data_IF_996910223448
#
_entry.id   IF_996910223448
#
_cell.length_a   1.000
_cell.length_b   1.000
_cell.length_c   1.000
_cell.angle_alpha   90.00
_cell.angle_beta   90.00
_cell.angle_gamma   90.00
#
_symmetry.space_group_name_H-M   'P 1'
#
loop_
_entity.id
_entity.type
_entity.pdbx_description
1 polymer ?
#
# COMPACT_ATOMS: atom_id res chain seq x y z
N UNK A 1 17.99 -10.44 -9.80
CA UNK A 1 18.48 -9.00 -9.40
C UNK A 1 18.54 -7.86 -10.79
N UNK A 2 17.66 -6.79 -10.65
CA UNK A 2 16.91 -6.25 -10.79
C UNK A 2 17.30 -4.79 -10.59
N UNK A 3 17.88 -4.04 -11.73
CA UNK A 3 18.78 -2.91 -11.71
C UNK A 3 17.73 -1.31 -11.67
N UNK A 4 18.03 -0.95 -10.94
CA UNK A 4 17.54 1.10 -10.44
C UNK A 4 17.38 1.39 -11.99
N UNK A 5 18.20 1.48 -12.76
CA UNK A 5 17.87 2.18 -14.06
C UNK A 5 16.22 1.78 -14.90
N UNK A 6 16.10 0.15 -14.29
CA UNK A 6 14.96 -0.78 -15.37
C UNK A 6 13.61 0.39 -14.40
N UNK A 7 13.67 1.29 -13.59
CA UNK A 7 12.70 1.28 -12.87
C UNK A 7 12.59 3.19 -13.18
N UNK A 8 13.30 3.77 -14.00
CA UNK A 8 13.27 4.96 -14.39
C UNK A 8 12.45 5.32 -15.54
N UNK A 9 12.12 4.13 -16.93
CA UNK A 9 11.16 4.83 -17.86
C UNK A 9 9.58 4.77 -16.47
N UNK A 10 9.58 4.09 -15.73
CA UNK A 10 8.40 3.69 -14.59
C UNK A 10 8.15 4.42 -13.57
N UNK A 11 9.14 5.62 -13.40
CA UNK A 11 8.75 6.97 -12.71
C UNK A 11 8.82 7.93 -13.34
N UNK A 12 9.09 8.11 -14.45
CA UNK A 12 8.79 9.02 -15.52
C UNK A 12 7.09 8.95 -16.14
N UNK A 13 6.64 7.76 -15.87
CA UNK A 13 5.63 7.45 -16.57
C UNK A 13 4.50 7.77 -15.10
N UNK A 14 4.72 7.38 -13.98
CA UNK A 14 4.07 7.39 -13.13
C UNK A 14 4.02 8.88 -12.47
N UNK A 15 5.54 9.95 -12.55
CA UNK A 15 5.32 11.38 -12.13
C UNK A 15 4.41 11.91 -13.75
N UNK A 16 4.60 12.00 -14.34
CA UNK A 16 3.55 12.60 -15.92
C UNK A 16 2.24 12.07 -15.57
N UNK A 17 1.51 11.10 -14.44
CA UNK A 17 0.23 10.37 -14.47
C UNK A 17 -0.16 12.03 -13.25
N UNK A 18 1.06 11.77 -12.22
CA UNK A 18 0.59 12.91 -11.03
C UNK A 18 0.76 13.95 -11.84
N UNK A 19 1.37 14.73 -12.95
CA UNK A 19 1.77 16.19 -13.04
C UNK A 19 0.33 16.44 -13.72
N UNK A 20 0.11 15.62 -14.80
CA UNK A 20 -0.68 15.77 -15.57
C UNK A 20 -2.51 15.91 -14.80
N UNK A 21 -2.62 15.58 -14.23
CA UNK A 21 -4.07 15.51 -12.59
C UNK A 21 -3.70 17.01 -12.20
N UNK A 22 -2.65 16.83 -11.84
CA UNK A 22 -2.91 18.45 -10.94
C UNK A 22 -3.14 19.33 -11.68
N UNK A 23 -2.16 19.39 -13.30
CA UNK A 23 -2.78 20.07 -14.05
C UNK A 23 -3.79 20.24 -14.45
N UNK A 24 -4.65 19.34 -14.50
CA UNK A 24 -6.07 19.13 -14.99
C UNK A 24 -6.91 20.26 -14.13
N UNK A 25 -6.75 20.10 -12.47
CA UNK A 25 -7.36 20.38 -11.61
C UNK A 25 -6.78 22.06 -11.37
N UNK A 26 -6.16 22.55 -12.14
CA UNK A 26 -5.65 23.81 -12.24
C UNK A 26 -4.51 24.10 -11.26
N UNK A 27 -3.57 23.31 -10.63
CA UNK A 27 -2.70 23.11 -9.66
C UNK A 27 -1.54 23.71 -10.31
N UNK A 28 -0.92 24.69 -9.64
CA UNK A 28 0.77 24.84 -10.20
C UNK A 28 1.59 23.61 -9.24
N UNK A 29 2.40 22.88 -10.17
CA UNK A 29 3.05 22.18 -9.32
C UNK A 29 4.62 22.33 -9.92
N UNK A 30 5.49 21.58 -8.79
CA UNK A 30 7.24 21.46 -9.54
C UNK A 30 7.17 20.03 -8.92
N UNK A 31 8.03 19.91 -9.80
CA UNK A 31 8.38 17.99 -9.41
C UNK A 31 10.09 18.08 -9.88
N UNK A 32 10.82 16.78 -9.18
CA UNK A 32 12.24 16.40 -9.37
C UNK A 32 12.20 14.90 -8.86
N UNK A 33 13.02 14.28 -10.43
CA UNK A 33 13.26 13.07 -10.39
C UNK A 33 14.74 12.82 -9.60
N UNK A 34 14.88 12.10 -8.28
CA UNK A 34 16.03 11.67 -8.02
C UNK A 34 16.06 10.78 -8.20
N UNK A 35 17.39 9.77 -8.87
CA UNK A 35 18.15 8.42 -8.89
C UNK A 35 18.65 8.31 -7.28
N UNK A 36 18.11 7.33 -6.84
CA UNK A 36 18.43 6.97 -5.54
C UNK A 36 20.03 6.71 -5.33
N UNK A 37 20.43 6.16 -6.55
CA UNK A 37 21.91 5.50 -6.43
C UNK A 37 22.87 7.46 -6.39
N UNK A 38 22.70 8.40 -6.92
CA UNK A 38 23.16 9.46 -7.38
C UNK A 38 23.32 10.16 -6.38
N UNK A 39 21.40 9.96 -5.55
CA UNK A 39 21.53 11.09 -4.04
C UNK A 39 22.46 9.61 -2.98
N UNK A 40 22.70 8.82 -3.24
CA UNK A 40 23.67 7.78 -2.37
C UNK A 40 24.64 8.42 -2.52
N UNK A 41 26.00 8.42 -3.65
CA UNK A 41 26.54 9.06 -4.45
C UNK A 41 27.02 10.99 -4.00
N UNK A 42 26.12 11.40 -3.73
CA UNK A 42 26.05 12.61 -3.63
C UNK A 42 25.00 13.06 -2.57
N UNK A 43 25.12 12.68 -1.59
CA UNK A 43 24.22 13.11 -0.09
C UNK A 43 23.72 14.62 0.13
N UNK A 44 24.91 15.61 -0.45
CA UNK A 44 24.98 16.75 0.46
C UNK A 44 24.00 17.79 -1.11
N UNK A 45 23.20 16.97 -1.91
CA UNK A 45 22.32 17.72 -2.51
C UNK A 45 20.85 18.62 -1.52
N UNK A 46 20.49 19.58 -2.16
CA UNK A 46 19.57 20.47 -1.45
C UNK A 46 18.38 20.63 -2.35
N UNK A 47 17.04 20.58 -2.13
CA UNK A 47 16.42 21.05 -2.93
C UNK A 47 15.27 22.31 -2.11
N UNK A 48 15.30 23.42 -3.17
CA UNK A 48 14.72 24.69 -2.73
C UNK A 48 13.22 24.92 -3.28
N UNK A 49 12.42 25.29 -2.40
CA UNK A 49 11.03 25.55 -2.89
C UNK A 49 10.63 26.79 -2.88
N UNK A 50 10.29 27.43 -4.17
CA UNK A 50 9.83 28.56 -4.67
C UNK A 50 8.63 28.64 -4.00
N UNK A 51 7.40 28.26 -3.38
CA UNK A 51 6.54 28.58 -2.83
C UNK A 51 6.83 29.08 -1.26
N UNK A 52 5.76 29.80 -1.26
CA UNK A 52 5.64 30.25 0.13
C UNK A 52 5.45 29.12 1.03
N UNK A 53 6.11 29.49 2.91
CA UNK A 53 5.96 28.35 3.33
C UNK A 53 4.72 27.88 3.45
N UNK A 54 4.32 26.68 4.30
CA UNK A 54 2.38 26.40 4.68
C UNK A 54 1.68 26.63 3.21
N UNK A 55 2.11 27.08 2.08
CA UNK A 55 1.37 27.14 1.10
C UNK A 55 1.08 26.12 -0.24
N UNK A 56 2.03 24.84 0.27
CA UNK A 56 2.26 23.99 -0.83
C UNK A 56 2.24 22.34 0.04
N UNK A 57 2.00 21.17 -0.61
CA UNK A 57 1.83 19.90 0.18
C UNK A 57 3.04 18.92 -0.76
N UNK A 58 3.88 18.61 0.08
CA UNK A 58 5.50 17.86 -0.32
C UNK A 58 5.02 16.49 -0.69
N UNK A 59 4.78 15.94 -1.70
CA UNK A 59 4.40 14.20 -1.34
C UNK A 59 5.50 13.49 -2.54
N UNK A 60 5.92 12.49 -1.46
CA UNK A 60 7.33 11.74 -1.82
C UNK A 60 6.83 10.70 -2.56
N UNK A 61 7.30 10.17 -3.58
CA UNK A 61 7.05 8.86 -4.29
C UNK A 61 8.29 7.84 -4.33
N UNK A 62 8.70 6.38 -3.16
CA UNK A 62 10.19 5.72 -3.39
C UNK A 62 9.67 4.96 -4.27
N UNK A 63 10.46 4.42 -5.44
CA UNK A 63 10.34 3.29 -6.15
C UNK A 63 11.21 2.68 -6.00
N UNK A 64 11.44 1.43 -5.12
CA UNK A 64 13.10 0.98 -4.86
C UNK A 64 12.33 -0.62 -4.98
N UNK A 65 13.19 -1.42 -4.55
CA UNK A 65 13.12 -3.00 -4.19
C UNK A 65 13.42 -3.19 -2.90
N UNK A 66 12.90 -4.08 -1.84
CA UNK A 66 13.40 -4.71 -0.82
C UNK A 66 14.66 -5.87 -1.62
N UNK A 67 15.94 -5.60 -0.99
CA UNK A 67 17.04 -6.62 -1.41
C UNK A 67 16.89 -7.44 -0.29
N UNK A 68 17.36 -8.64 0.06
CA UNK A 68 17.00 -9.91 0.57
C UNK A 68 16.02 -10.44 1.67
N UNK A 69 15.90 -11.71 2.38
CA UNK A 69 14.82 -11.92 3.49
C UNK A 69 14.82 -10.86 4.59
N UNK A 70 15.59 -9.88 4.49
CA UNK A 70 15.73 -8.76 5.97
C UNK A 70 15.13 -7.38 5.71
N UNK A 71 14.35 -6.85 4.32
CA UNK A 71 13.58 -6.27 4.15
C UNK A 71 14.30 -4.51 3.80
N UNK A 72 16.05 -4.88 3.29
CA UNK A 72 16.63 -3.12 3.17
C UNK A 72 15.91 -2.91 1.72
N UNK A 73 16.37 -1.69 1.88
CA UNK A 73 15.92 -0.73 0.57
C UNK A 73 17.17 -0.63 -0.20
N UNK A 74 16.97 -1.01 -1.47
CA UNK A 74 18.06 -0.97 -2.54
C UNK A 74 18.17 0.56 -2.77
N UNK A 75 19.60 0.91 -3.02
CA UNK A 75 19.79 2.07 -3.20
C UNK A 75 20.82 2.10 -4.35
N UNK A 76 21.67 1.10 -4.42
CA UNK A 76 22.25 0.97 -5.71
C UNK A 76 22.53 -0.25 -5.88
N UNK A 77 23.17 -0.69 -7.16
CA UNK A 77 23.50 -2.23 -7.63
C UNK A 77 24.08 -2.77 -6.62
N UNK A 78 24.21 -2.78 -5.45
CA UNK A 78 25.30 -3.33 -4.45
C UNK A 78 24.98 -3.06 -2.84
N UNK A 79 24.04 -1.66 -2.93
CA UNK A 79 23.84 -1.29 -2.07
C UNK A 79 22.49 -1.34 -1.16
N UNK A 80 21.82 -1.93 -0.08
CA UNK A 80 20.52 -1.57 0.48
C UNK A 80 20.53 -1.17 1.68
N UNK A 81 19.49 -0.30 2.22
CA UNK A 81 19.85 0.18 3.36
C UNK A 81 18.46 -0.51 4.85
N UNK A 82 18.92 -0.19 5.68
CA UNK A 82 17.82 -0.68 6.74
C UNK A 82 16.55 0.86 6.54
N UNK A 83 15.74 0.64 7.17
CA UNK A 83 14.40 1.52 7.26
C UNK A 83 14.96 3.10 7.41
N UNK A 84 15.67 3.16 8.99
CA UNK A 84 16.21 4.70 9.19
C UNK A 84 17.23 4.83 8.25
N UNK A 85 18.13 4.37 7.99
CA UNK A 85 19.38 4.95 6.81
C UNK A 85 18.91 5.79 5.82
N UNK A 86 17.87 4.58 5.26
CA UNK A 86 17.31 4.80 3.53
C UNK A 86 16.89 6.04 4.02
N UNK A 87 15.80 6.21 4.79
CA UNK A 87 14.69 7.52 5.70
C UNK A 87 15.64 8.70 5.64
N UNK A 88 16.93 8.10 6.41
CA UNK A 88 17.82 9.81 6.65
C UNK A 88 18.90 9.85 5.35
N UNK A 89 18.89 8.85 4.30
CA UNK A 89 19.53 9.72 3.44
C UNK A 89 18.69 10.41 2.09
N UNK A 90 17.40 9.64 2.48
CA UNK A 90 16.32 10.17 1.32
C UNK A 90 15.72 11.70 1.52
N UNK A 91 15.74 11.46 3.24
CA UNK A 91 14.82 13.01 3.68
C UNK A 91 15.59 14.27 3.95
N UNK A 92 17.19 13.94 4.06
CA UNK A 92 18.15 14.89 4.53
C UNK A 92 17.89 15.92 3.22
N UNK A 93 17.94 15.75 2.11
CA UNK A 93 18.21 16.81 0.78
C UNK A 93 16.75 17.60 0.92
N UNK A 94 15.76 17.17 1.12
CA UNK A 94 14.13 17.71 0.77
C UNK A 94 13.98 17.81 2.22
N UNK A 95 14.69 17.77 3.93
CA UNK A 95 14.11 17.84 4.74
C UNK A 95 13.32 19.41 5.28
N UNK A 96 14.11 20.61 4.31
CA UNK A 96 13.76 22.14 4.30
C UNK A 96 11.91 22.08 3.56
N UNK A 97 12.19 21.04 2.65
CA UNK A 97 11.17 21.17 2.04
C UNK A 97 9.94 20.26 3.06
N UNK A 98 9.78 19.64 3.69
CA UNK A 98 9.20 18.61 4.59
C UNK A 98 8.58 19.87 5.84
N UNK A 99 9.52 20.25 6.75
CA UNK A 99 9.58 21.08 6.95
C UNK A 99 8.28 22.23 7.13
N UNK A 100 8.66 23.29 5.35
CA UNK A 100 8.22 24.28 5.31
C UNK A 100 6.75 23.85 4.91
N UNK A 101 6.38 22.86 4.41
CA UNK A 101 5.07 22.25 3.60
C UNK A 101 3.95 22.86 4.83
N UNK A 102 3.15 22.77 3.96
CA UNK A 102 1.40 22.24 4.83
C UNK A 102 1.12 21.52 5.43
N UNK A 103 1.49 20.19 4.68
CA UNK A 103 1.36 18.52 4.63
C UNK A 103 2.53 18.20 3.83
N UNK A 104 2.94 17.18 4.35
CA UNK A 104 3.88 16.09 3.72
C UNK A 104 3.66 14.62 3.81
N UNK A 105 3.93 13.91 2.36
CA UNK A 105 3.65 12.68 2.43
C UNK A 105 4.63 11.61 1.92
N UNK A 106 4.17 10.67 2.46
CA UNK A 106 5.17 9.60 1.62
C UNK A 106 4.19 8.44 0.45
N UNK A 107 5.09 7.67 -0.23
CA UNK A 107 4.36 6.53 -0.80
C UNK A 107 5.33 5.72 -1.13
N UNK A 108 5.62 4.26 -0.39
CA UNK A 108 6.65 3.37 -0.76
C UNK A 108 5.56 2.42 -1.78
N UNK A 109 6.68 2.24 -2.71
CA UNK A 109 6.37 1.73 -4.07
C UNK A 109 7.31 0.41 -4.32
N UNK A 110 7.37 -0.30 -2.74
CA UNK A 110 8.47 -1.29 -2.87
C UNK A 110 7.78 -2.85 -2.83
N UNK A 111 8.52 -3.00 -3.98
CA UNK A 111 7.88 -4.89 -3.77
C UNK A 111 9.01 -5.62 -3.22
N UNK A 112 8.69 -6.87 -2.06
CA UNK A 112 9.70 -7.66 -1.49
C UNK A 112 8.48 -7.40 0.20
N UNK A 113 9.75 -7.78 0.82
CA UNK A 113 9.29 -8.28 2.34
C UNK A 113 9.38 -7.23 3.53
N UNK A 114 9.92 -6.23 2.84
CA UNK A 114 10.31 -4.90 3.56
C UNK A 114 9.11 -4.83 4.96
N UNK A 115 7.65 -5.25 4.86
CA UNK A 115 6.87 -4.84 6.29
C UNK A 115 6.83 -6.30 6.84
N UNK A 116 7.50 -7.49 6.26
CA UNK A 116 7.33 -8.82 6.67
C UNK A 116 7.43 -8.92 7.88
N UNK A 117 8.77 -7.76 9.01
CA UNK A 117 8.62 -7.69 10.12
C UNK A 117 7.96 -6.54 11.01
N UNK A 118 7.67 -6.85 12.25
CA UNK A 118 6.91 -6.24 13.11
C UNK A 118 7.90 -5.10 13.60
N UNK A 119 9.16 -5.47 13.61
CA UNK A 119 10.82 -4.49 14.18
C UNK A 119 10.95 -3.69 12.90
N UNK A 120 10.68 -4.11 11.73
CA UNK A 120 10.89 -3.05 10.45
C UNK A 120 9.30 -1.66 10.84
N UNK A 121 8.55 -2.40 11.13
CA UNK A 121 7.43 -1.82 11.36
C UNK A 121 7.58 -0.51 12.03
N UNK A 122 8.05 -1.24 13.10
CA UNK A 122 8.06 0.09 14.51
C UNK A 122 9.10 0.78 14.70
N UNK A 123 10.19 0.53 13.71
CA UNK A 123 11.44 1.36 13.71
C UNK A 123 10.81 2.65 12.50
N UNK A 124 10.12 2.32 11.28
CA UNK A 124 9.43 2.99 10.52
C UNK A 124 8.17 3.91 11.47
N UNK A 125 7.45 3.52 12.69
CA UNK A 125 6.55 4.32 12.81
C UNK A 125 6.94 5.59 13.99
N UNK A 126 8.08 4.63 14.57
CA UNK A 126 8.91 5.51 15.85
C UNK A 126 9.70 7.19 14.75
N UNK A 127 10.01 6.84 13.30
CA UNK A 127 10.61 7.87 12.43
C UNK A 127 9.87 8.64 12.32
N UNK A 128 8.28 8.36 12.16
CA UNK A 128 7.05 8.92 11.71
C UNK A 128 6.97 9.75 12.70
N UNK A 129 6.78 9.38 13.79
CA UNK A 129 6.64 10.13 15.06
C UNK A 129 7.83 10.71 15.26
N UNK A 130 9.00 10.89 14.35
CA UNK A 130 10.01 11.99 14.70
C UNK A 130 9.91 13.65 14.25
N UNK A 131 10.44 14.72 15.08
CA UNK A 131 10.65 15.85 14.17
C UNK A 131 10.83 16.01 12.47
N UNK A 132 10.29 16.57 12.30
CA UNK A 132 10.82 17.24 10.18
C UNK A 132 10.82 15.64 9.72
N UNK A 133 9.88 15.00 9.93
CA UNK A 133 9.36 13.53 8.84
C UNK A 133 8.07 13.90 8.18
N UNK A 134 7.92 13.16 7.23
CA UNK A 134 6.60 12.97 6.64
C UNK A 134 5.38 12.94 7.43
N UNK A 135 3.97 13.48 7.82
CA UNK A 135 3.06 13.73 8.29
C UNK A 135 2.07 12.30 7.89
N UNK A 136 2.18 11.43 7.09
CA UNK A 136 1.98 10.34 6.86
C UNK A 136 2.39 9.83 5.65
N UNK A 137 2.67 8.15 5.72
CA UNK A 137 3.45 7.38 4.85
C UNK A 137 2.44 5.96 4.29
N UNK A 138 2.28 5.82 3.16
CA UNK A 138 2.17 4.37 2.53
C UNK A 138 2.48 3.86 2.30
N UNK A 139 2.59 2.59 2.12
CA UNK A 139 4.11 1.47 2.16
C UNK A 139 2.93 0.29 1.65
N UNK A 140 3.17 -0.52 0.51
CA UNK A 140 2.67 -1.39 -0.33
C UNK A 140 3.31 -2.52 0.79
N UNK A 141 2.48 -3.71 1.07
CA UNK A 141 2.95 -4.99 1.42
C UNK A 141 3.12 -6.51 0.66
N UNK A 142 3.26 -6.18 -0.85
CA UNK A 142 3.26 -7.16 -2.08
C UNK A 142 4.45 -7.28 -2.23
N UNK A 143 4.89 -8.91 -1.86
CA UNK A 143 6.19 -9.20 -2.08
C UNK A 143 6.27 -9.30 -3.90
N UNK A 144 5.23 -9.00 -4.51
CA UNK A 144 5.68 -8.77 -6.03
C UNK A 144 4.66 -7.69 -6.30
N UNK A 145 5.01 -6.74 -6.00
CA UNK A 145 4.69 -5.21 -6.61
C UNK A 145 5.23 -5.42 -7.73
N UNK A 146 4.51 -4.78 -9.56
CA UNK A 146 4.28 -3.98 -10.19
C UNK A 146 3.94 -2.45 -10.21
N UNK A 147 4.90 -1.00 -10.13
CA UNK A 147 3.99 -0.21 -9.68
C UNK A 147 3.22 0.29 -10.70
N UNK A 148 3.44 -0.08 -12.26
CA UNK A 148 2.20 0.12 -12.53
C UNK A 148 0.59 0.04 -12.22
N UNK A 149 0.44 -1.12 -11.86
CA UNK A 149 -0.92 -0.81 -11.14
C UNK A 149 -1.40 0.22 -10.23
N UNK A 150 -0.28 0.60 -10.26
CA UNK A 150 -0.42 2.10 -9.66
C UNK A 150 -1.09 3.02 -10.04
N UNK A 151 -0.41 3.33 -11.47
CA UNK A 151 -0.45 4.52 -12.15
C UNK A 151 -2.01 5.19 -12.04
N UNK A 152 -3.28 4.94 -11.48
CA UNK A 152 -4.47 5.11 -11.63
C UNK A 152 -4.51 5.84 -10.76
N UNK A 153 -4.21 5.15 -9.40
CA UNK A 153 -4.22 5.06 -7.78
C UNK A 153 -3.71 6.36 -7.62
N UNK A 154 -2.09 6.54 -8.16
CA UNK A 154 -1.72 7.79 -7.36
C UNK A 154 -1.47 9.06 -7.51
N UNK A 155 -2.01 9.45 -9.16
CA UNK A 155 -2.30 10.79 -9.05
C UNK A 155 -4.27 10.90 -8.61
N UNK A 156 -4.70 9.60 -8.37
CA UNK A 156 -6.43 10.35 -7.49
C UNK A 156 -5.74 10.54 -5.89
N UNK A 157 -4.76 9.33 -5.36
CA UNK A 157 -4.32 10.08 -3.80
C UNK A 157 -4.10 11.34 -3.72
N UNK A 158 -2.49 11.48 -4.56
CA UNK A 158 -2.37 13.13 -4.78
C UNK A 158 -3.12 14.36 -4.84
N UNK A 159 -3.78 14.18 -5.80
CA UNK A 159 -5.19 15.35 -6.00
C UNK A 159 -5.61 15.01 -4.46
N UNK A 160 -5.99 14.33 -4.17
CA UNK A 160 -7.34 14.15 -2.33
C UNK A 160 -6.05 14.67 -2.24
N UNK A 161 -4.69 14.85 -1.81
CA UNK A 161 -3.69 15.52 -0.59
C UNK A 161 -4.28 17.20 -0.95
N UNK A 162 -4.35 17.94 -2.00
CA UNK A 162 -4.56 19.11 -2.69
C UNK A 162 -5.99 20.07 -1.83
N UNK A 163 -6.84 18.78 -2.00
CA UNK A 163 -8.04 19.13 -1.21
C UNK A 163 -8.51 19.18 0.07
N UNK A 164 -7.86 18.52 0.78
CA UNK A 164 -8.27 18.00 2.25
C UNK A 164 -6.95 18.91 3.13
N UNK A 165 -7.15 19.15 4.41
CA UNK A 165 -6.23 19.65 5.32
C UNK A 165 -5.34 18.87 5.86
N UNK A 166 -5.01 17.41 5.31
CA UNK A 166 -4.55 16.42 5.83
C UNK A 166 -4.87 15.00 5.15
N UNK A 167 -4.11 13.99 5.18
CA UNK A 167 -3.96 12.11 4.48
C UNK A 167 -5.21 11.35 6.17
N UNK A 168 -6.32 12.34 5.72
CA UNK A 168 -6.45 10.84 6.88
C UNK A 168 -6.45 9.24 6.04
N UNK A 169 -6.22 8.13 7.03
CA UNK A 169 -6.29 7.21 6.59
C UNK A 169 -7.29 7.06 5.90
N UNK A 170 -8.62 7.56 6.04
CA UNK A 170 -9.96 6.82 5.38
C UNK A 170 -10.17 7.22 4.33
N UNK A 171 -9.23 8.37 3.37
CA UNK A 171 -9.45 8.78 2.73
C UNK A 171 -8.33 7.78 1.83
N UNK A 172 -7.46 8.10 2.01
CA UNK A 172 -6.02 6.66 1.71
C UNK A 172 -6.91 5.41 0.93
N UNK A 173 -7.66 4.61 2.19
CA UNK A 173 -8.13 3.80 2.13
C UNK A 173 -9.37 3.74 0.79
N UNK A 174 -10.41 4.60 1.17
CA UNK A 174 -11.40 5.13 -0.19
C UNK A 174 -10.58 5.16 -1.76
N UNK A 175 -9.47 5.94 -1.85
CA UNK A 175 -8.88 6.05 -3.27
C UNK A 175 -8.66 4.87 -3.47
N UNK A 176 -7.59 4.22 -2.47
CA UNK A 176 -7.30 2.71 -2.93
C UNK A 176 -8.48 1.46 -3.53
N UNK A 177 -9.34 1.13 -2.34
CA UNK A 177 -10.52 0.35 -3.07
C UNK A 177 -11.13 0.66 -3.87
N UNK A 178 -11.50 1.88 -4.51
CA UNK A 178 -12.01 2.48 -5.58
C UNK A 178 -11.58 2.28 -6.81
N UNK A 179 -9.58 2.08 -6.82
CA UNK A 179 -8.96 1.82 -8.09
C UNK A 179 -8.79 0.26 -8.05
N UNK A 180 -9.64 -0.40 -8.80
CA UNK A 180 -10.05 -2.04 -8.50
C UNK A 180 -8.34 -2.24 -9.16
N UNK A 181 -7.77 -1.92 -9.76
CA UNK A 181 -6.23 -2.53 -10.70
C UNK A 181 -5.67 -2.09 -9.12
N UNK A 182 -5.45 -0.80 -8.85
CA UNK A 182 -5.01 -1.22 -7.34
C UNK A 182 -5.11 -2.12 -6.14
N UNK A 183 -6.25 -2.23 -5.91
CA UNK A 183 -6.58 -3.29 -4.57
C UNK A 183 -6.37 -4.33 -5.11
N UNK A 184 -6.77 -4.79 -6.38
CA UNK A 184 -6.84 -6.09 -6.52
C UNK A 184 -5.26 -6.59 -6.78
N UNK A 185 -4.27 -5.92 -6.77
CA UNK A 185 -2.83 -5.97 -6.63
C UNK A 185 -1.74 -5.85 -5.62
N UNK A 186 -2.72 -5.22 -4.89
CA UNK A 186 -1.28 -4.60 -3.61
C UNK A 186 -2.36 -4.56 -2.19
N UNK A 187 -1.99 -4.96 -1.32
CA UNK A 187 -2.36 -4.64 0.23
C UNK A 187 -1.35 -3.17 0.63
N UNK A 188 -1.92 -2.78 1.28
CA UNK A 188 -1.44 -1.75 2.07
C UNK A 188 -0.99 -1.40 3.53
N UNK A 189 -0.39 -0.74 3.76
CA UNK A 189 -0.04 -0.36 5.14
C UNK A 189 0.28 1.47 5.30
N UNK A 190 -0.54 2.25 6.26
CA UNK A 190 -0.68 3.16 6.62
C UNK A 190 -0.02 4.08 7.99
N UNK A 191 0.66 4.84 7.68
CA UNK A 191 1.49 5.50 8.99
C UNK A 191 1.02 6.77 8.95
N UNK A 192 0.48 7.33 10.09
CA UNK A 192 0.28 8.88 10.24
C UNK A 192 1.34 8.84 11.60
N UNK A 193 1.09 10.11 11.86
CA UNK A 193 1.09 10.58 13.42
C UNK A 193 0.43 10.47 14.02
N UNK A 194 0.68 10.47 15.27
CA UNK A 194 0.17 10.27 16.63
C UNK A 194 -1.03 8.76 16.27
N UNK A 195 -0.71 8.16 15.50
CA UNK A 195 -1.53 6.58 15.09
C UNK A 195 -1.06 5.73 14.85
N UNK A 196 -1.77 4.83 15.24
CA UNK A 196 -1.24 3.28 15.21
C UNK A 196 -1.20 3.14 13.85
N UNK A 197 0.16 2.29 13.45
CA UNK A 197 -0.22 1.98 12.16
C UNK A 197 -1.28 0.53 11.75
N UNK A 198 -1.99 0.90 10.71
CA UNK A 198 -2.66 0.21 9.80
C UNK A 198 -2.56 -0.50 8.58
N UNK A 199 -2.72 -1.83 8.54
CA UNK A 199 -3.04 -2.66 7.54
C UNK A 199 -4.79 -2.74 6.39
N UNK A 200 -4.50 -2.58 5.14
CA UNK A 200 -5.89 -2.67 4.50
C UNK A 200 -5.20 -3.75 3.70
N UNK A 201 -6.13 -5.07 3.72
CA UNK A 201 -6.37 -6.03 2.97
C UNK A 201 -7.69 -6.09 2.17
N UNK A 202 -6.71 -6.26 0.69
CA UNK A 202 -8.10 -6.30 -0.08
C UNK A 202 -8.81 -7.73 0.51
N UNK A 203 -10.25 -7.04 0.41
CA UNK A 203 -10.95 -8.54 0.82
C UNK A 203 -12.12 -8.68 0.23
N UNK A 204 -11.60 -9.23 -1.27
CA UNK A 204 -13.09 -9.84 -2.03
C UNK A 204 -13.53 -10.83 -1.56
N UNK A 205 -14.43 -10.76 -0.69
CA UNK A 205 -15.84 -11.77 -0.08
C UNK A 205 -15.47 -13.57 -0.69
N UNK A 206 -15.50 -13.56 -2.26
CA UNK A 206 -15.39 -14.81 -2.95
C UNK A 206 -14.72 -15.50 -3.44
N UNK A 207 -13.21 -14.61 -3.31
CA UNK A 207 -12.01 -15.24 -3.69
C UNK A 207 -10.54 -15.30 -1.93
N UNK A 208 -10.95 -14.10 -1.78
CA UNK A 208 -9.92 -13.42 -0.41
C UNK A 208 -10.93 -12.94 0.66
N UNK A 209 -11.70 -13.69 1.12
CA UNK A 209 -12.18 -13.09 2.30
C UNK A 209 -11.78 -12.54 3.75
N UNK A 210 -11.55 -11.67 4.21
CA UNK A 210 -10.86 -10.72 5.05
C UNK A 210 -9.28 -11.20 5.59
N UNK A 211 -8.87 -10.54 3.61
CA UNK A 211 -7.55 -10.31 3.06
C UNK A 211 -6.39 -11.86 2.97
N UNK A 212 -7.49 -13.09 3.47
CA UNK A 212 -6.61 -14.24 3.23
C UNK A 212 -7.31 -15.10 2.46
N UNK A 213 -6.48 -15.84 1.52
CA UNK A 213 -6.86 -16.36 0.13
C UNK A 213 -7.64 -17.79 0.61
N UNK A 214 -8.78 -18.24 -0.27
CA UNK A 214 -9.41 -19.61 -0.09
C UNK A 214 -8.27 -20.41 -0.42
N UNK A 215 -8.30 -21.80 0.29
CA UNK A 215 -7.58 -22.63 0.16
C UNK A 215 -7.87 -23.25 -0.78
N UNK A 216 -7.15 -23.85 -1.65
CA UNK A 216 -7.50 -24.46 -3.12
C UNK A 216 -8.21 -25.71 -3.14
N UNK A 217 -8.96 -25.62 -3.58
CA UNK A 217 -10.69 -26.53 -3.50
C UNK A 217 -9.96 -27.75 -3.98
N UNK A 218 -8.96 -27.98 -4.34
CA UNK A 218 -8.78 -29.61 -5.09
C UNK A 218 -7.96 -30.01 -3.93
N UNK A 219 -7.40 -29.23 -3.15
CA UNK A 219 -6.53 -29.76 -1.99
C UNK A 219 -7.36 -30.33 -1.14
N UNK A 220 -8.76 -29.29 -0.47
CA UNK A 220 -9.83 -29.00 0.72
C UNK A 220 -10.58 -30.56 0.02
N UNK A 221 -11.61 -30.06 -1.05
CA UNK A 221 -12.42 -30.93 -1.74
C UNK A 221 -11.72 -32.00 -2.38
N UNK A 222 -12.04 -33.09 -2.25
CA UNK A 222 -11.94 -34.85 -2.80
C UNK A 222 -13.12 -34.93 -3.74
N UNK A 223 -13.90 -34.41 -4.06
CA UNK A 223 -15.06 -34.65 -4.71
C UNK A 223 -15.02 -34.72 -6.39
N UNK A 224 -15.20 -35.26 -7.27
CA UNK A 224 -15.56 -35.81 -8.66
C UNK A 224 -16.30 -34.66 -9.03
N UNK A 225 -16.01 -33.97 -10.49
CA UNK A 225 -16.58 -33.03 -11.36
C UNK A 225 -18.26 -34.04 -11.68
N UNK A 226 -18.83 -33.41 -11.44
CA UNK A 226 -20.48 -34.32 -11.80
C UNK A 226 -20.54 -34.35 -13.53
N UNK A 227 -20.34 -35.50 -14.03
CA UNK A 227 -19.70 -35.65 -15.85
C UNK A 227 -20.94 -35.10 -16.43
N UNK A 228 -22.44 -34.82 -15.50
CA UNK A 228 -23.43 -34.02 -16.35
C UNK A 228 -23.33 -32.36 -16.44
N UNK A 229 -22.51 -31.83 -15.94
CA UNK A 229 -22.60 -30.31 -15.59
C UNK A 229 -22.14 -29.96 -16.77
N UNK A 230 -22.05 -29.18 -17.72
CA UNK A 230 -21.39 -28.53 -18.97
C UNK A 230 -20.56 -27.33 -18.54
N UNK A 231 -20.49 -26.85 -16.86
CA UNK A 231 -19.65 -25.78 -16.84
C UNK A 231 -19.13 -25.93 -15.90
N UNK A 232 -18.05 -27.32 -15.48
CA UNK A 232 -18.10 -27.84 -14.69
C UNK A 232 -16.56 -27.32 -13.44
N UNK A 233 -16.21 -26.31 -13.64
CA UNK A 233 -14.94 -25.68 -12.63
C UNK A 233 -15.74 -26.10 -11.56
N UNK A 234 -14.94 -26.94 -10.72
CA UNK A 234 -14.90 -26.79 -9.09
C UNK A 234 -14.44 -25.28 -8.72
N UNK A 235 -15.37 -25.06 -7.94
CA UNK A 235 -15.08 -23.34 -7.00
C UNK A 235 -15.70 -23.44 -5.89
N UNK A 236 -15.07 -22.45 -5.03
CA UNK A 236 -16.07 -22.20 -4.04
C UNK A 236 -17.05 -21.25 -4.04
N UNK A 237 -18.23 -21.76 -3.21
CA UNK A 237 -19.54 -20.81 -3.10
C UNK A 237 -19.14 -19.94 -1.84
N UNK A 238 -18.87 -18.66 -1.41
CA UNK A 238 -19.07 -18.50 -0.62
C UNK A 238 -20.00 -17.50 0.28
N UNK A 239 -20.43 -18.03 1.34
CA UNK A 239 -21.53 -17.31 2.22
C UNK A 239 -20.63 -16.06 3.48
N UNK A 240 -20.96 -15.18 3.67
CA UNK A 240 -20.36 -14.27 4.80
C UNK A 240 -21.91 -13.41 5.29
N UNK A 241 -21.93 -13.12 6.02
CA UNK A 241 -22.56 -11.85 7.23
C UNK A 241 -22.22 -10.68 7.23
N UNK A 242 -20.76 -10.54 6.77
CA UNK A 242 -19.97 -9.10 7.08
C UNK A 242 -20.76 -8.17 6.48
N UNK A 243 -20.33 -7.06 7.01
CA UNK A 243 -20.86 -5.53 6.81
C UNK A 243 -19.98 -4.72 6.97
N UNK A 244 -19.98 -3.17 6.89
CA UNK A 244 -19.41 -2.32 7.08
C UNK A 244 -19.55 -2.10 8.69
N UNK A 245 -18.17 -1.62 8.94
CA UNK A 245 -17.85 -1.39 10.25
C UNK A 245 -17.73 -3.15 11.30
N UNK A 246 -18.53 -4.11 11.01
CA UNK A 246 -18.15 -5.34 11.71
C UNK A 246 -16.93 -5.47 12.24
N UNK A 247 -16.95 -6.14 13.34
CA UNK A 247 -15.45 -6.42 13.87
C UNK A 247 -14.85 -8.18 13.10
N UNK A 248 -13.24 -7.79 12.56
CA UNK A 248 -13.26 -9.17 12.21
C UNK A 248 -13.80 -10.39 12.24
N UNK A 249 -13.63 -10.59 13.66
CA UNK A 249 -13.73 -11.91 14.63
C UNK A 249 -15.14 -11.87 14.73
N UNK A 250 -15.70 -11.22 14.33
CA UNK A 250 -17.60 -11.48 14.73
C UNK A 250 -17.69 -12.26 13.05
N UNK A 251 -17.27 -12.23 11.99
CA UNK A 251 -17.17 -12.70 10.48
C UNK A 251 -17.76 -14.04 10.68
N UNK A 252 -18.96 -14.60 10.66
CA UNK A 252 -18.84 -16.04 9.83
C UNK A 252 -18.81 -15.82 8.33
N UNK A 253 -17.59 -16.94 8.20
CA UNK A 253 -17.87 -17.10 6.39
C UNK A 253 -17.56 -18.58 6.33
N UNK A 254 -18.73 -18.83 5.54
CA UNK A 254 -18.94 -20.36 5.38
C UNK A 254 -18.77 -20.46 3.89
N UNK A 255 -17.84 -21.71 3.36
CA UNK A 255 -17.72 -21.88 1.71
C UNK A 255 -18.09 -22.99 1.35
N UNK A 256 -18.48 -23.36 0.82
CA UNK A 256 -19.08 -24.78 0.15
C UNK A 256 -18.70 -25.23 -1.39
N UNK A 257 -17.82 -26.12 -1.48
CA UNK A 257 -17.81 -27.12 -2.65
C UNK A 257 -18.96 -26.95 -3.84
N UNK A 258 -18.88 -26.37 -4.72
CA UNK A 258 -20.31 -26.24 -5.68
C UNK A 258 -20.74 -27.33 -6.29
N UNK A 259 -19.79 -28.18 -6.43
CA UNK A 259 -20.37 -29.45 -7.04
C UNK A 259 -21.01 -30.32 -5.65
N UNK A 260 -20.03 -31.36 -4.51
CA UNK A 260 -20.40 -31.96 -3.20
C UNK A 260 -21.42 -31.41 -2.02
N UNK A 261 -21.15 -29.79 -2.02
CA UNK A 261 -21.96 -29.15 -1.13
C UNK A 261 -21.23 -29.03 -0.04
N UNK A 262 -20.57 -29.89 0.56
CA UNK A 262 -19.76 -30.12 1.50
C UNK A 262 -18.90 -28.48 1.76
N UNK A 263 -19.44 -27.98 3.29
CA UNK A 263 -18.78 -26.77 3.79
C UNK A 263 -17.85 -26.65 4.83
N UNK A 264 -17.35 -25.80 4.55
CA UNK A 264 -16.31 -25.25 5.84
C UNK A 264 -16.42 -24.40 6.30
N UNK A 265 -16.33 -23.97 7.50
CA UNK A 265 -16.65 -22.30 8.18
C UNK A 265 -14.73 -22.15 8.25
N UNK A 266 -14.77 -20.75 8.08
CA UNK A 266 -13.72 -19.65 7.85
C UNK A 266 -13.93 -19.33 9.24
N UNK A 267 -13.30 -19.30 10.26
CA UNK A 267 -13.51 -18.58 11.62
C UNK A 267 -12.43 -17.23 11.80
N UNK A 268 -12.26 -15.79 11.53
CA UNK A 268 -11.31 -15.29 11.95
C UNK A 268 -10.79 -14.76 13.97
N UNK A 269 -11.11 -15.83 14.36
CA UNK A 269 -11.45 -15.95 15.70
C UNK A 269 -10.38 -14.59 16.12
N UNK A 270 -9.02 -14.94 15.40
CA UNK A 270 -7.68 -13.99 16.41
C UNK A 270 -7.42 -12.55 15.23
N UNK A 271 -8.46 -12.57 14.52
CA UNK A 271 -8.34 -11.15 13.69
C UNK A 271 -8.77 -9.81 14.35
N UNK A 272 -8.35 -9.11 14.82
CA UNK A 272 -8.33 -7.99 15.29
C UNK A 272 -8.58 -6.78 14.17
N UNK A 273 -9.61 -6.00 14.36
CA UNK A 273 -10.20 -5.08 13.58
C UNK A 273 -11.68 -5.13 12.79
N UNK A 274 -11.60 -4.23 11.81
CA UNK A 274 -12.69 -3.74 11.66
C UNK A 274 -12.87 -4.16 9.26
N UNK A 275 -14.54 -4.31 9.22
CA UNK A 275 -14.47 -4.56 7.75
C UNK A 275 -14.93 -3.18 7.18
N UNK A 276 -14.66 -2.64 5.99
CA UNK A 276 -14.84 -1.34 5.51
C UNK A 276 -15.32 -1.74 4.32
N UNK A 277 -16.24 -1.16 3.92
CA UNK A 277 -16.99 -1.34 2.66
C UNK A 277 -16.94 0.06 1.74
N UNK A 278 -16.60 -0.03 0.84
CA UNK A 278 -16.54 1.23 -0.62
C UNK A 278 -16.99 1.03 -1.25
N UNK A 279 -17.87 1.75 -2.06
CA UNK A 279 -18.28 1.22 -3.80
C UNK A 279 -18.85 -0.41 -4.18
N UNK A 280 -19.43 -0.82 -3.08
CA UNK A 280 -19.48 -2.63 -2.97
C UNK A 280 -18.54 -3.68 -2.80
N UNK A 281 -17.03 -2.78 -2.83
CA UNK A 281 -15.85 -3.57 -2.32
C UNK A 281 -15.78 -3.41 -1.19
N UNK A 282 -14.76 -4.48 -0.73
CA UNK A 282 -14.75 -4.66 1.09
C UNK A 282 -13.16 -4.78 1.07
N UNK A 283 -12.99 -4.29 2.13
CA UNK A 283 -11.27 -4.21 2.90
C UNK A 283 -11.31 -4.49 4.24
N UNK A 284 -10.17 -5.39 4.64
CA UNK A 284 -9.95 -5.68 5.90
C UNK A 284 -9.09 -4.80 6.62
N UNK A 285 -9.48 -4.04 7.66
CA UNK A 285 -8.61 -2.85 8.08
C UNK A 285 -7.81 -3.59 9.47
N UNK A 286 -6.88 -4.08 10.03
CA UNK A 286 -6.37 -4.62 11.19
C UNK A 286 -4.65 -3.66 11.40
N UNK A 287 -4.96 -3.23 12.66
CA UNK A 287 -4.06 -2.81 13.52
C UNK A 287 -2.68 -3.78 13.89
N UNK A 288 -1.56 -2.83 13.37
CA UNK A 288 0.14 -3.61 12.97
C UNK A 288 -0.07 -4.58 14.29
N UNK A 289 -0.49 -3.84 15.30
CA UNK A 289 0.07 -4.30 16.97
C UNK A 289 -0.46 -5.01 17.53
N UNK A 290 -1.92 -6.54 17.22
CA UNK A 290 -2.55 -7.40 17.44
C UNK A 290 -3.05 -8.55 16.52
N UNK A 291 -1.52 -9.43 16.69
CA UNK A 291 -1.64 -10.66 16.23
C UNK A 291 -0.28 -11.76 17.06
#
# INVERSE_FOLDING_TARGET
>A
MFYLAQFWPTSEHLEGCIVNAWKAEGWACSTTQICLQDLYESPDQTFECVYEPKAYVTLVVYVTHAVSTHGLYQVADNVALGAREFLKLTTGPIHGLIAASFFSAAIFLTCGRVYDSLENTFELQEWIEGPDTFDSMVGMLNQRLAPCYLASFLPKVATQLLGYSHWDQRMVLDVWIRDTLACTHTDMIYFGKQEAPQVFFFSPMNTRPLGRELPSIHMVCKCRPDEKSRSNKKKWIVKHRGHEKMALNTIFIHIKCSQCGKGHGLTAKDHEGVLVKVGGLFAAVVPVFLS
#
